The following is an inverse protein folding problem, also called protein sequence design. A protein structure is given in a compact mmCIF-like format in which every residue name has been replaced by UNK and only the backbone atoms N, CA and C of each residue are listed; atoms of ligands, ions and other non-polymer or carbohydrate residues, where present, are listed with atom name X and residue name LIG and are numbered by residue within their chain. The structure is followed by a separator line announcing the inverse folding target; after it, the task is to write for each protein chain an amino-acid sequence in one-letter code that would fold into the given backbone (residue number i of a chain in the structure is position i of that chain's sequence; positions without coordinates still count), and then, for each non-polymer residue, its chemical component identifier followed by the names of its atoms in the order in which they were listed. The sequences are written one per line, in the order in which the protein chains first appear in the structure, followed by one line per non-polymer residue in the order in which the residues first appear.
data_IF_081665565574
#
_entry.id   IF_081665565574
#
_cell.length_a   1.000
_cell.length_b   1.000
_cell.length_c   1.000
_cell.angle_alpha   90.00
_cell.angle_beta   90.00
_cell.angle_gamma   90.00
#
_symmetry.space_group_name_H-M   'P 1'
#
loop_
_entity.id
_entity.type
_entity.pdbx_description
1 polymer ?
#
# COMPACT_ATOMS: atom_id res chain seq x y z
N UNK A 1 17.16 5.93 9.09
CA UNK A 1 15.93 5.74 8.35
C UNK A 1 15.34 5.45 9.90
N UNK A 2 13.66 5.51 9.94
CA UNK A 2 13.05 4.85 10.41
C UNK A 2 11.96 3.85 9.60
N UNK A 3 11.64 2.42 10.34
CA UNK A 3 10.54 1.49 9.73
C UNK A 3 9.74 1.70 10.82
N UNK A 4 8.83 1.63 9.63
CA UNK A 4 7.05 2.18 10.27
C UNK A 4 6.48 0.62 11.70
N UNK A 5 6.13 0.48 12.40
CA UNK A 5 5.91 -0.49 13.04
C UNK A 5 4.36 -1.17 12.44
N UNK A 6 4.44 -2.50 11.97
CA UNK A 6 3.67 -3.23 11.01
C UNK A 6 2.09 -2.74 11.33
N UNK A 7 1.77 -2.88 12.77
CA UNK A 7 0.00 -2.65 13.16
C UNK A 7 -0.15 -1.10 12.52
N UNK A 8 0.80 -0.27 12.89
CA UNK A 8 0.59 1.22 12.43
C UNK A 8 0.16 1.05 11.07
N UNK A 9 1.20 0.71 10.09
CA UNK A 9 1.23 0.98 8.84
C UNK A 9 -0.21 0.10 8.27
N UNK A 10 -0.74 -0.78 8.76
CA UNK A 10 -1.93 -1.60 8.59
C UNK A 10 -3.35 -1.05 8.67
N UNK A 11 -3.09 -0.41 9.80
CA UNK A 11 -4.06 0.29 10.00
C UNK A 11 -4.33 1.37 9.64
N UNK A 12 -3.02 2.45 9.14
CA UNK A 12 -3.51 3.49 7.91
C UNK A 12 -3.94 2.79 7.01
N UNK A 13 -3.13 1.98 6.61
CA UNK A 13 -3.45 1.38 4.92
C UNK A 13 -5.20 1.38 5.00
N UNK A 14 -5.63 0.23 6.04
CA UNK A 14 -6.65 0.36 5.57
C UNK A 14 -7.82 1.48 5.63
N UNK A 15 -7.63 2.53 6.79
CA UNK A 15 -8.12 3.58 6.79
C UNK A 15 -8.21 3.99 5.36
N UNK A 16 -7.02 4.30 3.91
CA UNK A 16 -7.35 5.40 3.23
C UNK A 16 -7.65 4.97 2.02
N UNK A 17 -7.41 3.15 2.21
CA UNK A 17 -8.31 2.10 1.20
C UNK A 17 -9.51 2.49 1.44
N UNK A 18 -10.46 2.66 2.42
CA UNK A 18 -11.79 2.98 2.98
C UNK A 18 -12.41 4.36 2.53
N UNK A 19 -11.62 5.13 2.53
CA UNK A 19 -11.67 5.92 1.79
C UNK A 19 -11.92 6.29 0.70
N UNK A 20 -11.37 5.57 -0.42
CA UNK A 20 -10.96 5.86 -1.66
C UNK A 20 -10.00 4.44 -1.76
N UNK A 21 -11.04 3.24 -2.23
CA UNK A 21 -11.05 2.03 -2.76
C UNK A 21 -10.84 1.81 -4.13
N UNK A 22 -9.80 0.94 -4.49
CA UNK A 22 -8.99 0.42 -5.74
C UNK A 22 -9.98 0.14 -6.39
N UNK A 23 -10.02 0.03 -7.79
CA UNK A 23 -11.46 0.02 -8.73
C UNK A 23 -11.18 -1.72 -8.70
N UNK A 24 -12.29 -2.20 -9.02
CA UNK A 24 -12.58 -3.42 -9.35
C UNK A 24 -12.94 -3.76 -10.77
N UNK A 25 -11.99 -3.84 -11.83
CA UNK A 25 -12.53 -3.74 -12.90
C UNK A 25 -13.53 -5.36 -13.54
N UNK A 26 -12.84 -6.12 -12.85
CA UNK A 26 -13.36 -7.52 -13.06
C UNK A 26 -14.68 -8.09 -12.15
N UNK A 27 -15.13 -9.06 -11.73
CA UNK A 27 -16.25 -9.37 -11.01
C UNK A 27 -15.83 -9.49 -9.60
N UNK A 28 -14.47 -9.76 -9.06
CA UNK A 28 -14.00 -9.74 -7.84
C UNK A 28 -13.30 -8.53 -7.49
N UNK A 29 -13.91 -8.22 -6.51
CA UNK A 29 -13.53 -7.07 -5.63
C UNK A 29 -12.30 -7.14 -4.83
N UNK A 30 -11.80 -6.09 -5.48
CA UNK A 30 -9.58 -5.71 -5.54
C UNK A 30 -10.16 -5.08 -3.91
N UNK A 31 -8.92 -5.76 -3.11
CA UNK A 31 -9.11 -5.78 -1.52
C UNK A 31 -7.31 -6.13 -1.25
N UNK A 32 -6.97 -4.69 -0.57
CA UNK A 32 -5.69 -4.91 0.02
C UNK A 32 -5.86 -5.19 1.39
N UNK A 33 -5.55 -6.72 1.29
CA UNK A 33 -5.16 -7.38 2.90
C UNK A 33 -4.45 -6.87 3.59
N UNK A 34 -3.40 -6.88 3.80
CA UNK A 34 -2.12 -6.07 4.53
C UNK A 34 -1.00 -5.70 3.90
N UNK A 35 -0.31 -5.18 4.33
CA UNK A 35 0.79 -4.65 4.40
C UNK A 35 2.12 -4.64 5.15
N UNK A 36 3.36 -4.52 4.55
CA UNK A 36 4.50 -4.90 5.24
C UNK A 36 5.94 -3.90 4.69
N UNK A 37 6.57 -3.33 5.73
CA UNK A 37 7.54 -3.00 5.02
C UNK A 37 8.97 -3.48 4.69
N UNK A 38 9.18 -3.40 3.54
CA UNK A 38 10.02 -4.51 3.23
C UNK A 38 11.77 -3.80 3.15
N UNK A 39 11.68 -2.35 3.07
CA UNK A 39 13.01 -1.49 3.23
C UNK A 39 12.82 -0.38 3.67
N UNK A 40 14.21 0.24 4.30
CA UNK A 40 13.73 1.84 4.73
C UNK A 40 14.74 2.90 4.05
N UNK A 41 15.66 2.48 2.85
CA UNK A 41 16.23 3.26 1.97
C UNK A 41 16.24 2.90 0.82
N UNK A 42 15.76 3.24 0.46
CA UNK A 42 14.14 3.69 0.34
C UNK A 42 13.36 3.35 0.74
N UNK A 43 12.18 3.94 1.85
CA UNK A 43 11.05 3.25 1.91
C UNK A 43 10.58 2.30 1.01
N UNK A 44 10.39 1.48 1.53
CA UNK A 44 9.52 0.48 0.68
C UNK A 44 8.63 -0.29 1.05
N UNK A 45 7.64 -0.39 0.36
CA UNK A 45 6.45 -1.28 1.08
C UNK A 45 6.01 -2.23 0.23
N UNK A 46 5.35 -3.03 0.33
CA UNK A 46 4.54 -4.33 -0.18
C UNK A 46 3.07 -4.33 0.07
N UNK A 47 2.05 -4.08 -0.59
CA UNK A 47 0.63 -3.99 -0.52
C UNK A 47 0.75 -5.51 -1.16
N UNK A 48 -0.61 -6.72 -0.45
CA UNK A 48 -0.72 -7.76 -0.72
C UNK A 48 -2.50 -7.92 -1.07
N UNK A 49 -2.77 -7.86 -1.82
CA UNK A 49 -4.33 -8.18 -2.65
C UNK A 49 -4.81 -9.51 -2.25
N UNK A 50 -6.20 -9.88 -2.34
CA UNK A 50 -6.72 -10.98 -2.53
C UNK A 50 -6.62 -11.32 -4.09
N UNK A 51 -6.62 -10.58 -5.16
CA UNK A 51 -6.21 -11.43 -6.74
C UNK A 51 -5.39 -10.69 -7.23
N UNK A 52 -4.79 -11.38 -8.10
CA UNK A 52 -3.63 -10.45 -8.62
C UNK A 52 -3.88 -9.02 -9.54
N UNK A 53 -3.74 -7.83 -9.53
CA UNK A 53 -4.12 -7.17 -9.94
C UNK A 53 -2.67 -6.19 -10.46
N UNK A 54 -3.05 -4.89 -11.13
CA UNK A 54 -2.11 -3.46 -11.69
C UNK A 54 -3.02 -2.69 -11.28
N UNK A 55 -2.38 -1.83 -10.12
CA UNK A 55 -3.60 -0.21 -10.07
C UNK A 55 -2.58 0.59 -10.80
N UNK A 56 -3.79 1.64 -11.12
CA UNK A 56 -3.25 2.43 -12.20
C UNK A 56 -2.62 3.10 -11.02
N UNK A 57 -1.50 3.90 -11.99
CA UNK A 57 -0.65 5.28 -11.28
C UNK A 57 -0.96 5.53 -10.42
N UNK A 58 -2.43 6.78 -11.15
CA UNK A 58 -2.82 7.67 -9.72
C UNK A 58 -3.29 6.80 -8.82
N UNK A 59 -3.72 6.17 -8.94
CA UNK A 59 -3.55 5.09 -7.48
C UNK A 59 -2.56 5.41 -6.37
N UNK A 60 -1.59 4.60 -7.48
CA UNK A 60 -0.84 4.38 -6.61
C UNK A 60 -0.23 5.43 -6.07
N UNK A 61 -0.18 6.59 -7.03
CA UNK A 61 0.33 7.54 -6.80
C UNK A 61 -0.26 8.55 -5.03
N UNK A 62 -1.46 8.02 -5.47
CA UNK A 62 -2.70 8.68 -3.99
C UNK A 62 -1.91 7.58 -2.73
N UNK A 63 -1.88 6.33 -2.71
CA UNK A 63 -1.55 5.36 -1.70
C UNK A 63 -0.01 5.92 -1.00
N UNK A 64 0.82 5.92 -2.14
CA UNK A 64 2.39 6.75 -1.57
C UNK A 64 2.09 8.57 -1.22
N UNK A 65 1.72 9.27 -1.49
CA UNK A 65 1.29 10.20 -1.27
C UNK A 65 0.73 10.44 0.31
N UNK A 66 -0.37 9.63 0.51
CA UNK A 66 -1.02 9.55 1.96
C UNK A 66 -0.09 9.17 2.85
N UNK A 67 0.81 8.16 2.33
CA UNK A 67 1.96 7.75 3.00
C UNK A 67 2.91 8.52 3.92
N UNK A 68 3.26 9.29 2.59
CA UNK A 68 4.35 10.06 2.66
C UNK A 68 4.00 11.27 3.92
N UNK A 69 2.45 11.79 3.71
CA UNK A 69 2.07 12.66 4.48
C UNK A 69 2.38 12.10 6.05
N UNK A 70 1.72 10.94 6.34
CA UNK A 70 1.36 10.18 7.49
C UNK A 70 2.49 10.30 8.39
N UNK A 71 3.43 9.75 7.39
CA UNK A 71 4.48 9.29 8.39
C UNK A 71 6.42 9.85 8.06
N UNK A 72 5.76 11.60 7.80
CA UNK A 72 7.02 12.49 7.67
C UNK A 72 7.72 12.08 6.72
N UNK A 73 7.56 11.19 5.23
CA UNK A 73 8.64 10.48 4.59
C UNK A 73 8.56 12.22 3.46
N UNK A 74 8.40 13.11 3.87
CA UNK A 74 8.53 14.36 2.50
C UNK A 74 9.70 14.39 2.28
N UNK A 75 10.21 14.48 0.71
CA UNK A 75 10.90 14.55 0.18
C UNK A 75 12.27 13.11 -0.03
N UNK A 76 11.40 12.12 0.38
CA UNK A 76 12.17 11.13 0.19
C UNK A 76 11.20 9.79 -0.74
N UNK A 77 11.87 9.03 -1.72
CA UNK A 77 11.38 8.08 -2.54
C UNK A 77 10.79 7.44 -2.30
N UNK A 78 9.52 6.75 -2.39
CA UNK A 78 8.84 5.26 -1.37
C UNK A 78 8.80 5.04 -2.68
N UNK A 79 8.98 3.43 -2.68
CA UNK A 79 8.78 2.54 -3.80
C UNK A 79 7.48 1.45 -3.28
N UNK A 80 6.83 1.34 -3.84
CA UNK A 80 5.70 0.45 -3.62
C UNK A 80 5.59 -0.75 -4.60
N UNK A 81 5.19 -1.74 -4.38
CA UNK A 81 5.30 -2.98 -4.54
C UNK A 81 3.92 -3.68 -4.63
N UNK A 82 2.72 -4.00 -5.52
CA UNK A 82 1.73 -4.44 -5.08
C UNK A 82 1.49 -6.62 -5.42
N UNK A 83 1.26 -7.26 -4.87
CA UNK A 83 1.86 -8.65 -4.86
C UNK A 83 0.49 -9.28 -4.15
N UNK A 84 -0.37 -10.56 -5.13
CA UNK A 84 -1.01 -11.41 -4.30
C UNK A 84 -0.77 -12.12 -3.50
N UNK A 85 -1.85 -11.96 -2.29
CA UNK A 85 -1.13 -13.03 -1.13
C UNK A 85 -1.48 -14.42 -1.39
N UNK A 86 -0.58 -15.30 -0.89
CA UNK A 86 0.05 -16.71 -1.31
C UNK A 86 -1.17 -17.44 -0.99
N UNK A 87 -1.64 -18.20 -1.36
CA UNK A 87 -2.48 -19.09 -0.62
C UNK A 87 -1.79 -20.25 0.04
N UNK A 88 -1.97 -20.36 1.56
CA UNK A 88 -1.17 -21.99 2.18
C UNK A 88 -1.92 -22.92 1.61
#
# INVERSE_FOLDING_TARGET
MKRIPTSELNRFIQAITAEHPPASPGRRRVRILYATQRGVAPPTFVLFTNVATEFHFSYERYLVNRIREEFGLIGTPIRLQIRRREKS
#
